data_IF_305092107173
#
_entry.id   IF_305092107173
#
_cell.length_a   1.000
_cell.length_b   1.000
_cell.length_c   1.000
_cell.angle_alpha   90.00
_cell.angle_beta   90.00
_cell.angle_gamma   90.00
#
_symmetry.space_group_name_H-M   'P 1'
#
loop_
_entity.id
_entity.type
_entity.pdbx_description
1 polymer ?
#
# COMPACT_ATOMS: atom_id res chain seq x y z
N UNK A 1 -13.69 -33.97 -20.90
CA UNK A 1 -14.67 -33.04 -21.83
C UNK A 1 -15.24 -32.59 -21.67
N UNK A 2 -14.75 -31.29 -21.77
CA UNK A 2 -15.73 -29.86 -21.94
C UNK A 2 -14.89 -28.98 -22.64
N UNK A 3 -15.98 -28.49 -23.78
CA UNK A 3 -15.39 -27.93 -25.14
C UNK A 3 -15.24 -26.51 -24.71
N UNK A 4 -14.18 -26.18 -25.59
CA UNK A 4 -13.18 -25.00 -25.65
C UNK A 4 -14.16 -24.36 -26.76
N UNK A 5 -14.61 -23.18 -26.09
CA UNK A 5 -15.03 -22.03 -27.07
C UNK A 5 -13.92 -20.95 -27.57
N UNK A 6 -14.32 -21.15 -28.66
CA UNK A 6 -13.33 -20.67 -29.66
C UNK A 6 -12.72 -18.70 -29.92
N UNK A 7 -13.83 -18.01 -28.98
CA UNK A 7 -13.62 -16.55 -29.52
C UNK A 7 -13.67 -15.65 -28.20
N UNK A 8 -13.69 -16.94 -26.87
CA UNK A 8 -13.52 -15.73 -25.57
C UNK A 8 -12.30 -15.34 -25.07
N UNK A 9 -12.00 -14.04 -25.04
CA UNK A 9 -11.00 -13.10 -24.73
C UNK A 9 -10.29 -13.83 -23.43
N UNK A 10 -9.16 -14.05 -22.97
CA UNK A 10 -8.88 -14.33 -21.94
C UNK A 10 -9.11 -13.42 -20.85
N UNK A 11 -10.10 -13.30 -19.96
CA UNK A 11 -10.43 -12.39 -18.55
C UNK A 11 -9.40 -13.27 -17.65
N UNK A 12 -8.52 -13.24 -17.29
CA UNK A 12 -7.64 -13.66 -16.62
C UNK A 12 -8.38 -13.97 -15.06
N UNK A 13 -8.10 -15.31 -15.23
CA UNK A 13 -8.54 -16.12 -13.50
C UNK A 13 -8.48 -15.19 -12.60
N UNK A 14 -9.48 -14.77 -12.04
CA UNK A 14 -9.20 -13.99 -10.86
C UNK A 14 -9.81 -14.99 -9.85
N UNK A 15 -8.76 -15.90 -8.97
CA UNK A 15 -9.37 -16.33 -7.79
C UNK A 15 -8.63 -16.07 -6.41
N UNK A 16 -9.00 -15.51 -5.84
CA UNK A 16 -8.70 -15.09 -4.60
C UNK A 16 -7.14 -15.92 -3.74
N UNK A 17 -6.18 -14.60 -3.88
CA UNK A 17 -5.27 -14.96 -3.56
C UNK A 17 -4.34 -13.87 -2.59
N UNK A 18 -3.59 -14.51 -1.93
CA UNK A 18 -2.20 -13.70 -0.75
C UNK A 18 -1.09 -13.49 -1.66
N UNK A 19 -0.57 -12.38 -1.88
CA UNK A 19 0.60 -12.44 -1.64
C UNK A 19 1.59 -12.56 -1.16
N UNK A 20 3.14 -12.95 -0.28
CA UNK A 20 4.20 -13.10 0.41
C UNK A 20 4.97 -12.32 0.02
N UNK A 21 5.65 -11.27 -0.03
CA UNK A 21 7.03 -10.30 -0.52
C UNK A 21 7.90 -10.38 0.84
N UNK A 22 8.99 -11.24 0.56
CA UNK A 22 9.88 -10.97 1.49
C UNK A 22 11.51 -9.96 1.23
N UNK A 23 11.85 -9.30 1.99
CA UNK A 23 13.31 -8.79 1.50
C UNK A 23 14.03 -9.44 2.44
N UNK A 24 15.14 -10.77 1.99
CA UNK A 24 15.67 -11.41 2.43
C UNK A 24 17.07 -10.48 2.97
N UNK A 25 18.08 -11.37 4.07
CA UNK A 25 19.19 -10.58 4.74
C UNK A 25 19.85 -12.01 4.37
N UNK A 26 21.73 -11.53 3.92
CA UNK A 26 22.45 -12.64 3.78
C UNK A 26 23.54 -11.96 5.05
N UNK A 27 23.99 -11.09 5.33
CA UNK A 27 24.47 -10.79 6.82
C UNK A 27 23.73 -9.89 7.61
N UNK A 28 23.87 -9.91 9.42
CA UNK A 28 23.94 -8.95 9.87
C UNK A 28 24.86 -8.13 9.94
N UNK A 29 24.04 -6.38 9.70
CA UNK A 29 24.51 -4.88 10.05
C UNK A 29 23.46 -4.65 11.43
N UNK A 30 24.21 -3.71 12.40
CA UNK A 30 23.78 -3.55 13.54
C UNK A 30 21.84 -2.72 13.43
N UNK A 31 21.75 -2.99 14.38
CA UNK A 31 20.11 -2.34 14.55
C UNK A 31 19.71 -2.99 16.45
N UNK A 32 19.50 -1.82 17.15
CA UNK A 32 18.79 -2.66 18.54
C UNK A 32 17.26 -2.65 18.17
N UNK A 33 17.15 -4.09 17.87
CA UNK A 33 15.59 -4.42 18.29
C UNK A 33 15.64 -4.70 19.42
N UNK A 34 14.33 -4.49 20.26
CA UNK A 34 13.55 -4.29 21.05
C UNK A 34 13.16 -6.30 20.93
N UNK A 35 14.03 -6.90 22.37
CA UNK A 35 13.58 -8.12 22.59
C UNK A 35 12.46 -8.84 22.21
N UNK A 36 12.11 -9.80 21.32
CA UNK A 36 10.38 -10.40 21.16
C UNK A 36 9.58 -9.00 20.47
N UNK A 37 9.76 -8.29 19.62
CA UNK A 37 9.03 -7.28 19.07
C UNK A 37 8.54 -8.00 17.88
N UNK A 38 7.36 -7.87 17.23
CA UNK A 38 6.77 -7.96 15.99
C UNK A 38 5.63 -6.32 15.65
N UNK A 39 5.64 -6.40 14.34
CA UNK A 39 4.97 -5.09 13.57
C UNK A 39 3.83 -6.15 12.85
N UNK A 40 2.30 -5.65 13.06
CA UNK A 40 1.29 -5.89 11.82
C UNK A 40 0.68 -4.80 11.70
N UNK A 41 0.55 -3.90 10.11
CA UNK A 41 -0.24 -3.14 10.00
C UNK A 41 -0.89 -4.02 8.28
N UNK A 42 -2.20 -3.86 8.84
CA UNK A 42 -3.41 -4.22 7.81
C UNK A 42 -4.20 -2.95 7.60
N UNK A 43 -4.29 -2.55 6.10
CA UNK A 43 -4.91 -1.84 5.43
C UNK A 43 -5.81 -2.64 4.28
N UNK A 44 -6.82 -2.07 4.16
CA UNK A 44 -8.19 -2.11 2.77
C UNK A 44 -7.64 -1.16 1.89
N UNK A 45 -7.11 -1.52 0.83
CA UNK A 45 -7.18 -0.31 -0.47
C UNK A 45 -7.97 -0.60 -0.95
N UNK A 46 -9.19 0.54 -1.22
CA UNK A 46 -9.96 0.32 -1.65
C UNK A 46 -10.37 1.22 -3.37
N UNK A 47 -10.50 0.56 -4.72
CA UNK A 47 -10.60 1.18 -5.68
C UNK A 47 -11.92 0.98 -6.56
N UNK A 48 -13.60 1.57 -6.37
CA UNK A 48 -14.29 1.98 -7.05
C UNK A 48 -14.85 0.69 -6.16
N UNK A 49 -15.01 -0.28 -6.78
CA UNK A 49 -16.19 -1.19 -6.28
C UNK A 49 -15.26 -2.23 -5.24
N UNK A 50 -13.83 -2.26 -6.32
CA UNK A 50 -13.31 -3.20 -5.12
C UNK A 50 -12.22 -3.14 -4.04
N UNK A 51 -12.04 -4.12 -3.56
CA UNK A 51 -11.19 -4.00 -2.13
C UNK A 51 -9.96 -5.28 -2.03
N UNK A 52 -8.67 -4.38 -1.60
CA UNK A 52 -7.69 -5.61 -0.87
C UNK A 52 -6.98 -5.56 -0.44
N UNK A 53 -6.66 -6.12 0.77
CA UNK A 53 -6.07 -6.08 1.70
C UNK A 53 -4.77 -5.90 1.85
N UNK A 54 -4.05 -5.31 2.29
CA UNK A 54 -2.29 -5.65 2.50
C UNK A 54 -2.09 -5.66 4.00
N UNK A 55 -1.49 -6.73 4.17
CA UNK A 55 -0.87 -6.68 5.34
C UNK A 55 0.76 -6.83 5.43
N UNK A 56 1.35 -5.93 6.26
CA UNK A 56 2.59 -5.35 6.18
C UNK A 56 2.95 -6.36 7.55
N UNK A 57 4.01 -7.15 7.43
CA UNK A 57 4.71 -7.50 8.60
C UNK A 57 6.43 -7.31 8.66
N UNK A 58 6.50 -7.36 9.91
CA UNK A 58 7.77 -7.18 10.49
C UNK A 58 8.04 -7.93 11.54
N UNK A 59 8.98 -9.07 11.27
CA UNK A 59 9.26 -10.19 12.33
C UNK A 59 10.91 -10.09 13.04
N UNK A 60 10.71 -10.04 14.15
CA UNK A 60 12.56 -9.49 14.42
C UNK A 60 13.46 -11.19 14.41
N UNK A 61 14.55 -11.04 13.82
CA UNK A 61 15.08 -12.98 13.97
C UNK A 61 15.13 -13.56 14.65
N UNK A 62 15.32 -13.13 16.18
CA UNK A 62 15.27 -14.03 17.43
C UNK A 62 13.85 -14.05 18.06
N UNK A 63 12.55 -13.94 17.53
CA UNK A 63 11.46 -14.23 17.89
C UNK A 63 11.32 -15.73 18.53
N UNK A 64 10.55 -16.16 20.09
CA UNK A 64 10.77 -17.03 20.46
C UNK A 64 9.41 -17.69 19.45
N UNK A 65 9.04 -19.23 20.08
CA UNK A 65 8.53 -19.93 19.36
C UNK A 65 6.75 -19.47 19.42
N UNK A 66 6.66 -19.23 21.17
CA UNK A 66 5.34 -18.72 20.87
C UNK A 66 4.60 -17.91 20.34
N UNK A 67 5.65 -16.56 20.50
CA UNK A 67 5.14 -15.28 19.68
C UNK A 67 5.47 -15.52 18.66
N UNK A 68 6.02 -16.44 17.77
CA UNK A 68 6.07 -16.88 16.44
C UNK A 68 4.31 -17.58 16.09
N UNK A 69 3.83 -18.01 16.68
CA UNK A 69 2.59 -18.73 16.42
C UNK A 69 1.64 -17.72 16.66
N UNK A 70 1.35 -16.26 18.16
CA UNK A 70 0.85 -15.76 18.01
C UNK A 70 0.35 -14.64 16.49
N UNK A 71 1.57 -14.57 16.28
CA UNK A 71 2.01 -13.93 14.51
C UNK A 71 1.15 -14.50 13.67
N UNK A 72 1.16 -16.32 13.85
CA UNK A 72 0.28 -16.59 13.16
C UNK A 72 -1.22 -16.54 12.59
N UNK A 73 -1.97 -16.85 14.14
CA UNK A 73 -2.94 -17.01 14.45
C UNK A 73 -3.62 -15.88 14.13
N UNK A 74 -2.95 -14.52 14.35
CA UNK A 74 -3.67 -13.44 13.91
C UNK A 74 -3.39 -12.89 12.72
N UNK A 75 -2.23 -13.58 11.86
CA UNK A 75 -2.74 -13.57 9.92
C UNK A 75 -3.58 -14.28 9.36
N UNK A 76 -3.73 -15.69 10.46
CA UNK A 76 -5.00 -16.38 9.65
C UNK A 76 -6.17 -15.82 10.27
N UNK A 77 -6.59 -14.66 10.98
CA UNK A 77 -7.71 -14.24 11.36
C UNK A 77 -7.60 -13.12 10.21
N UNK A 78 -6.65 -12.28 10.15
CA UNK A 78 -6.89 -11.41 9.01
C UNK A 78 -6.75 -11.68 7.68
N UNK A 79 -6.44 -13.17 7.19
CA UNK A 79 -6.63 -13.50 5.65
C UNK A 79 -8.26 -13.84 5.94
N UNK A 80 -8.95 -14.54 6.49
CA UNK A 80 -10.37 -14.74 6.58
C UNK A 80 -11.64 -13.88 5.93
N UNK A 81 -11.12 -12.70 5.47
CA UNK A 81 -11.75 -11.93 5.00
C UNK A 81 -12.33 -12.28 3.54
N UNK A 82 -12.99 -11.82 2.58
CA UNK A 82 -13.65 -11.69 1.84
C UNK A 82 -12.65 -11.19 0.45
N UNK A 83 -12.01 -10.47 1.09
CA UNK A 83 -10.88 -9.50 0.10
C UNK A 83 -10.09 -10.20 -0.39
N UNK A 84 -9.56 -10.16 -1.41
CA UNK A 84 -7.73 -10.36 -1.92
C UNK A 84 -6.94 -9.94 -0.97
N UNK A 85 -5.81 -10.74 -0.49
CA UNK A 85 -5.41 -10.05 0.97
C UNK A 85 -3.79 -9.97 0.16
N UNK A 86 -2.59 -9.49 0.74
CA UNK A 86 -1.62 -9.49 -0.03
C UNK A 86 -0.44 -9.44 1.46
N UNK A 87 0.21 -10.57 1.92
CA UNK A 87 1.27 -10.07 2.66
C UNK A 87 2.58 -9.48 2.00
N UNK A 88 3.58 -8.18 2.76
CA UNK A 88 4.33 -7.66 2.26
C UNK A 88 5.59 -8.11 3.75
N UNK A 89 6.84 -7.83 3.37
CA UNK A 89 7.66 -7.53 4.60
C UNK A 89 8.76 -8.30 4.64
N UNK A 90 9.42 -8.07 5.70
CA UNK A 90 10.62 -8.72 6.52
C UNK A 90 9.55 -9.72 7.46
N UNK A 91 10.29 -11.14 7.81
CA UNK A 91 9.70 -11.99 8.26
C UNK A 91 11.03 -12.67 9.16
N UNK A 92 11.92 -12.51 8.78
CA UNK A 92 13.32 -12.74 9.27
C UNK A 92 12.80 -14.62 9.64
N UNK A 93 13.25 -15.13 8.56
CA UNK A 93 12.97 -16.73 8.06
C UNK A 93 13.74 -17.23 7.69
N UNK A 94 15.46 -17.35 7.58
CA UNK A 94 16.38 -17.40 6.97
C UNK A 94 16.38 -18.82 6.09
N UNK A 95 15.80 -19.88 7.24
CA UNK A 95 15.84 -21.05 6.59
C UNK A 95 14.78 -21.34 5.12
N UNK A 96 13.80 -20.24 5.13
CA UNK A 96 12.32 -20.51 3.85
C UNK A 96 13.42 -19.98 2.98
N UNK A 97 13.68 -20.68 1.92
CA UNK A 97 14.14 -20.13 0.46
C UNK A 97 13.13 -20.49 -0.64
N UNK A 98 13.42 -19.08 -2.03
CA UNK A 98 11.76 -19.05 -2.51
C UNK A 98 12.95 -19.19 -3.69
N UNK A 99 12.12 -20.00 -5.10
CA UNK A 99 10.65 -20.47 -4.83
C UNK A 99 11.21 -21.22 -4.13
N UNK A 100 9.57 -22.06 -3.46
CA UNK A 100 9.71 -23.39 -2.24
C UNK A 100 9.50 -24.24 -3.16
N UNK A 101 10.90 -24.78 -3.69
CA UNK A 101 11.07 -26.16 -3.53
C UNK A 101 11.05 -26.87 -2.84
N UNK A 102 10.96 -28.79 -3.44
CA UNK A 102 10.28 -29.78 -2.52
C UNK A 102 11.04 -29.95 -1.33
N UNK A 103 11.40 -28.63 -0.50
CA UNK A 103 11.96 -29.09 0.96
C UNK A 103 11.31 -29.11 1.88
N UNK A 104 11.26 -30.08 2.83
CA UNK A 104 10.39 -30.37 3.92
C UNK A 104 11.32 -28.74 5.00
N UNK A 105 10.37 -28.05 4.95
CA UNK A 105 10.39 -27.13 6.17
C UNK A 105 10.16 -27.81 7.81
N UNK A 106 10.08 -27.18 8.93
CA UNK A 106 10.09 -27.69 10.40
C UNK A 106 9.76 -26.53 11.25
N UNK A 107 9.01 -26.11 12.04
CA UNK A 107 8.63 -25.43 12.91
C UNK A 107 8.06 -24.12 12.45
N UNK A 108 8.32 -23.14 12.85
CA UNK A 108 7.75 -21.68 12.53
C UNK A 108 7.84 -21.89 11.24
N UNK A 109 8.83 -22.68 10.22
CA UNK A 109 8.69 -22.25 9.21
C UNK A 109 7.27 -22.66 8.27
N UNK A 110 6.92 -23.95 8.98
CA UNK A 110 5.58 -25.18 8.18
C UNK A 110 4.57 -24.06 8.47
N UNK A 111 4.33 -23.52 9.47
CA UNK A 111 3.03 -22.82 10.33
C UNK A 111 3.16 -21.42 9.62
N UNK A 112 4.71 -20.45 9.22
CA UNK A 112 3.83 -19.42 8.05
C UNK A 112 3.76 -20.29 6.49
N UNK A 113 4.25 -20.97 5.71
CA UNK A 113 4.19 -21.82 4.72
C UNK A 113 2.46 -21.70 4.77
N UNK A 114 2.20 -22.72 5.66
CA UNK A 114 0.80 -23.04 5.75
C UNK A 114 -0.36 -21.87 5.47
N UNK A 115 0.20 -20.90 6.03
CA UNK A 115 -0.41 -19.96 6.47
C UNK A 115 -0.41 -18.94 5.05
N UNK A 116 0.75 -19.30 4.09
CA UNK A 116 0.86 -18.83 2.81
C UNK A 116 0.92 -19.39 1.20
N UNK A 117 0.30 -20.87 1.44
CA UNK A 117 0.64 -21.38 -0.35
C UNK A 117 -1.06 -21.10 -1.25
N UNK A 118 -0.81 -19.33 -1.84
CA UNK A 118 -0.94 -19.74 -3.24
C UNK A 118 -0.72 -18.05 -4.33
N UNK A 119 0.56 -18.72 -5.14
CA UNK A 119 1.10 -18.13 -6.15
C UNK A 119 0.71 -16.13 -6.20
N UNK A 120 1.94 -15.69 -6.59
CA UNK A 120 1.82 -14.30 -7.50
C UNK A 120 2.24 -14.64 -8.77
N UNK A 121 1.71 -13.29 -9.33
CA UNK A 121 1.93 -12.86 -10.67
C UNK A 121 3.06 -11.73 -10.99
N UNK A 122 4.20 -11.71 -12.11
CA UNK A 122 5.12 -9.94 -12.14
C UNK A 122 5.71 -10.35 -11.00
N UNK A 123 6.42 -10.76 -10.15
CA UNK A 123 7.02 -10.64 -8.72
C UNK A 123 8.64 -10.36 -9.30
N UNK A 124 9.19 -9.18 -9.30
CA UNK A 124 10.16 -8.94 -9.35
C UNK A 124 11.72 -8.00 -8.68
N UNK A 125 12.51 -8.88 -8.21
CA UNK A 125 13.26 -8.07 -7.47
C UNK A 125 14.27 -7.23 -7.54
N UNK A 126 14.15 -5.72 -7.39
CA UNK A 126 14.45 -4.57 -7.47
C UNK A 126 15.78 -4.46 -6.64
N UNK A 127 16.71 -3.81 -7.11
CA UNK A 127 18.19 -3.32 -6.36
C UNK A 127 17.53 -2.70 -4.92
N UNK A 128 18.51 -2.65 -4.11
CA UNK A 128 18.05 -1.72 -2.39
C UNK A 128 17.77 -0.56 -2.88
N UNK A 129 16.62 -0.10 -2.16
CA UNK A 129 16.26 1.43 -2.19
C UNK A 129 16.83 2.09 -0.92
N UNK A 130 17.96 3.43 -1.15
CA UNK A 130 18.29 3.71 -0.39
C UNK A 130 19.85 3.32 -0.03
N UNK A 131 19.73 3.28 0.85
CA UNK A 131 21.21 2.56 1.80
C UNK A 131 20.77 1.80 2.64
N UNK A 132 19.54 0.93 2.28
CA UNK A 132 18.87 -0.69 2.64
C UNK A 132 19.90 -1.78 2.39
N UNK A 133 20.13 -2.46 3.31
CA UNK A 133 21.09 -3.59 3.17
C UNK A 133 20.13 -4.57 2.25
N UNK A 134 18.54 -4.60 2.33
CA UNK A 134 17.21 -5.21 1.66
C UNK A 134 17.19 -5.24 -0.39
N UNK A 135 17.35 -6.08 -0.62
CA UNK A 135 16.08 -5.82 -2.04
C UNK A 135 14.91 -5.47 -2.03
N UNK A 136 14.92 -4.44 -2.66
CA UNK A 136 13.19 -4.39 -2.84
C UNK A 136 13.02 -5.45 -3.74
N UNK A 137 11.36 -5.27 -3.62
CA UNK A 137 10.61 -6.06 -4.62
C UNK A 137 9.34 -5.64 -5.00
N UNK A 138 9.02 -5.82 -6.28
CA UNK A 138 8.03 -5.03 -7.16
C UNK A 138 7.10 -6.12 -7.85
N UNK A 139 5.69 -5.66 -7.48
CA UNK A 139 4.41 -6.48 -7.93
C UNK A 139 3.57 -5.95 -8.63
N UNK A 140 2.84 -6.57 -9.20
CA UNK A 140 1.51 -5.74 -9.52
C UNK A 140 0.23 -6.08 -9.22
N UNK A 141 -0.65 -5.30 -8.43
CA UNK A 141 -1.82 -5.43 -7.66
C UNK A 141 -2.95 -5.19 -9.37
N UNK A 142 -3.04 -6.51 -9.86
CA UNK A 142 -4.54 -6.16 -11.06
C UNK A 142 -6.33 -6.65 -10.24
N UNK A 143 -6.10 -5.28 -10.44
CA UNK A 143 -8.27 -4.31 -9.58
C UNK A 143 -8.44 -3.96 -10.96
N UNK A 144 -9.62 -4.99 -11.24
CA UNK A 144 -10.66 -4.00 -12.00
C UNK A 144 -10.61 -2.76 -12.12
N UNK A 145 -10.83 -1.89 -12.74
CA UNK A 145 -10.43 -0.54 -12.60
C UNK A 145 -11.99 0.35 -12.75
N UNK A 146 -13.30 0.62 -12.26
CA UNK A 146 -14.15 1.77 -13.63
C UNK A 146 -13.39 2.50 -13.33
N UNK A 147 -13.67 3.00 -14.82
CA UNK A 147 -12.89 5.08 -14.83
C UNK A 147 -13.67 5.40 -14.03
N UNK A 148 -12.02 5.94 -13.46
CA UNK A 148 -11.60 7.16 -12.37
C UNK A 148 -12.84 8.24 -12.16
N UNK A 149 -14.15 8.38 -12.01
CA UNK A 149 -15.13 9.20 -11.91
C UNK A 149 -14.31 10.78 -11.68
N UNK A 150 -13.93 11.69 -12.58
CA UNK A 150 -13.68 12.95 -11.92
C UNK A 150 -14.34 13.13 -10.64
N UNK A 151 -13.04 13.99 -9.17
CA UNK A 151 -13.44 13.92 -8.31
C UNK A 151 -13.79 15.40 -8.08
N UNK A 152 -14.66 15.95 -7.48
CA UNK A 152 -15.08 17.16 -7.33
C UNK A 152 -15.26 17.34 -5.87
N UNK A 153 -14.33 18.22 -5.09
CA UNK A 153 -14.06 19.12 -4.21
C UNK A 153 -14.54 20.23 -4.12
N UNK A 154 -15.04 21.24 -2.99
CA UNK A 154 -14.84 22.35 -2.81
C UNK A 154 -14.11 23.34 -2.75
N UNK A 155 -13.68 24.42 -3.51
CA UNK A 155 -12.77 24.79 -3.49
C UNK A 155 -12.93 26.62 -2.48
N UNK A 156 -12.55 26.53 -1.06
CA UNK A 156 -12.72 27.72 -0.41
C UNK A 156 -11.66 28.22 -0.71
N UNK A 157 -11.02 28.47 -1.81
CA UNK A 157 -9.75 29.27 -2.52
C UNK A 157 -10.46 30.77 -3.13
N UNK A 158 -11.51 30.08 -4.19
CA UNK A 158 -12.50 30.64 -4.62
C UNK A 158 -13.93 30.75 -4.25
N UNK A 159 -14.08 30.56 -3.08
CA UNK A 159 -15.46 31.01 -2.19
C UNK A 159 -15.90 32.35 -2.66
N UNK A 160 -17.00 32.73 -2.31
CA UNK A 160 -17.73 33.81 -2.78
C UNK A 160 -17.66 34.71 -0.93
N UNK A 161 -16.68 34.93 -0.03
CA UNK A 161 -16.42 35.32 1.45
C UNK A 161 -17.52 36.50 1.54
N UNK A 162 -17.50 37.76 0.45
CA UNK A 162 -18.31 38.89 0.23
C UNK A 162 -19.85 38.22 0.62
N UNK A 163 -20.39 37.39 -0.30
CA UNK A 163 -21.85 36.42 0.16
C UNK A 163 -21.68 35.83 1.66
N UNK A 164 -21.13 35.06 1.71
CA UNK A 164 -20.71 34.52 2.80
C UNK A 164 -20.91 35.47 4.30
N UNK A 165 -20.20 36.34 4.33
CA UNK A 165 -20.08 37.23 5.52
C UNK A 165 -21.66 38.18 5.71
N UNK A 166 -22.16 38.58 4.41
CA UNK A 166 -22.96 39.06 4.18
C UNK A 166 -24.33 37.84 4.66
N UNK A 167 -24.55 36.77 4.75
CA UNK A 167 -25.20 36.21 5.08
C UNK A 167 -25.15 35.73 6.19
N UNK A 168 -24.36 35.22 6.87
CA UNK A 168 -23.87 35.13 8.18
C UNK A 168 -24.28 36.78 9.21
N UNK A 169 -24.30 37.63 8.64
CA UNK A 169 -24.08 39.00 9.47
C UNK A 169 -25.55 39.58 9.75
N UNK A 170 -26.35 38.72 8.20
CA UNK A 170 -27.96 38.89 8.90
C UNK A 170 -28.67 37.87 9.22
N UNK A 171 -28.31 37.14 9.75
CA UNK A 171 -28.74 35.71 10.82
C UNK A 171 -28.91 36.54 12.35
N UNK A 172 -30.65 36.79 12.47
CA UNK A 172 -30.74 37.06 13.52
C UNK A 172 -30.66 36.06 14.37
N UNK A 173 -29.62 36.35 15.72
CA UNK A 173 -29.50 34.96 16.56
C UNK A 173 -30.59 34.89 17.28
N UNK A 174 -31.38 35.77 17.84
CA UNK A 174 -32.47 35.14 18.36
C UNK A 174 -33.63 34.91 17.83
N UNK A 175 -33.74 34.92 16.75
CA UNK A 175 -34.87 34.43 15.71
C UNK A 175 -34.43 32.92 15.46
N UNK A 176 -33.48 32.86 15.17
CA UNK A 176 -32.69 31.01 14.94
C UNK A 176 -32.52 30.12 15.49
N UNK A 177 -32.35 30.92 16.93
CA UNK A 177 -32.00 29.66 18.01
C UNK A 177 -33.52 30.00 18.76
N UNK A 178 -34.44 28.61 19.49
CA UNK A 178 -35.42 29.06 20.15
C UNK A 178 -34.88 28.36 21.64
N UNK A 179 -35.06 29.20 22.88
CA UNK A 179 -35.04 29.20 24.19
C UNK A 179 -35.39 27.90 24.42
N UNK A 180 -36.34 26.94 24.04
CA UNK A 180 -36.57 25.51 24.45
C UNK A 180 -35.52 24.20 23.19
N UNK A 181 -34.61 24.61 23.15
CA UNK A 181 -33.73 23.79 21.80
C UNK A 181 -32.73 23.59 23.15
N UNK A 182 -32.35 22.20 23.30
CA UNK A 182 -30.89 21.85 23.72
C UNK A 182 -29.92 22.47 23.17
N UNK A 183 -28.72 22.55 23.12
CA UNK A 183 -27.47 22.85 22.77
C UNK A 183 -26.73 21.77 21.61
N UNK A 184 -27.48 20.75 21.22
CA UNK A 184 -27.44 19.93 20.64
C UNK A 184 -28.33 20.08 19.03
N UNK A 185 -29.14 20.29 19.36
CA UNK A 185 -30.25 20.63 18.84
C UNK A 185 -29.41 22.14 18.02
N UNK A 186 -29.32 23.15 18.48
CA UNK A 186 -28.59 24.19 18.09
C UNK A 186 -27.66 24.02 17.23
N UNK A 187 -26.59 23.38 17.60
CA UNK A 187 -25.59 23.15 16.82
C UNK A 187 -26.03 22.42 15.83
N UNK A 188 -26.55 21.46 15.39
CA UNK A 188 -27.41 20.52 14.25
C UNK A 188 -27.62 21.70 13.46
N UNK A 189 -28.76 22.57 13.66
CA UNK A 189 -28.93 23.41 12.97
C UNK A 189 -27.94 24.58 12.48
N UNK A 190 -27.21 24.80 12.91
CA UNK A 190 -25.97 25.90 12.61
C UNK A 190 -25.47 24.61 11.66
N UNK A 191 -25.17 23.80 11.79
CA UNK A 191 -24.70 23.24 11.06
C UNK A 191 -25.27 22.95 9.55
N UNK A 192 -26.21 22.71 9.67
CA UNK A 192 -27.11 22.49 8.75
C UNK A 192 -27.29 24.21 7.92
N UNK A 193 -27.16 25.20 8.53
CA UNK A 193 -27.10 26.31 7.84
C UNK A 193 -25.77 26.94 7.02
N UNK A 194 -25.09 26.37 7.60
CA UNK A 194 -23.58 26.66 7.16
C UNK A 194 -23.27 25.43 6.36
N UNK A 195 -23.78 24.25 5.90
CA UNK A 195 -24.02 23.26 4.96
C UNK A 195 -24.55 24.31 3.39
N UNK A 196 -25.78 24.57 4.08
CA UNK A 196 -26.00 25.66 2.77
C UNK A 196 -25.89 26.58 2.96
N UNK A 197 -24.81 27.65 3.21
CA UNK A 197 -24.31 28.73 2.84
C UNK A 197 -23.30 28.46 1.99
N UNK A 198 -22.05 27.38 2.49
CA UNK A 198 -20.74 26.50 2.00
C UNK A 198 -21.47 26.22 0.12
N UNK A 199 -22.86 25.54 0.50
CA UNK A 199 -23.45 24.77 -0.83
C UNK A 199 -23.45 25.94 -1.85
N UNK A 200 -24.13 27.02 -1.19
CA UNK A 200 -24.41 28.63 -2.65
C UNK A 200 -22.76 29.14 -2.48
N UNK A 201 -22.42 28.87 -2.06
CA UNK A 201 -21.25 30.34 -2.54
C UNK A 201 -19.37 29.71 -2.53
N UNK A 202 -19.52 28.26 -2.60
CA UNK A 202 -18.23 27.65 -2.77
C UNK A 202 -18.27 26.80 -4.07
N UNK A 203 -17.51 27.27 -4.90
CA UNK A 203 -17.90 26.46 -6.14
C UNK A 203 -16.94 25.14 -5.94
N UNK A 204 -17.34 24.03 -6.92
CA UNK A 204 -16.78 22.74 -7.13
C UNK A 204 -15.38 22.88 -7.55
N UNK A 205 -14.63 22.35 -7.30
CA UNK A 205 -12.94 22.43 -8.74
C UNK A 205 -13.00 20.88 -8.59
N UNK A 206 -12.65 19.77 -9.99
CA UNK A 206 -12.18 18.89 -10.39
C UNK A 206 -10.58 19.11 -9.57
N UNK A 207 -11.00 17.68 -8.52
CA UNK A 207 -9.43 17.39 -8.86
C UNK A 207 -9.07 16.10 -9.81
N UNK A 208 -8.03 16.61 -10.86
CA UNK A 208 -7.03 15.50 -11.67
C UNK A 208 -6.54 14.49 -10.51
N UNK A 209 -6.51 13.39 -10.71
CA UNK A 209 -4.95 12.72 -10.33
C UNK A 209 -3.80 13.05 -10.71
N UNK A 210 -3.73 14.85 -10.21
CA UNK A 210 -2.38 14.81 -10.85
C UNK A 210 -1.18 14.90 -10.11
N UNK A 211 -1.02 13.35 -10.11
CA UNK A 211 0.60 12.87 -9.18
C UNK A 211 1.24 13.51 -10.61
N UNK A 212 2.15 14.60 -9.98
CA UNK A 212 3.41 14.75 -10.59
C UNK A 212 4.41 13.93 -11.27
N UNK A 213 4.79 13.83 -12.57
CA UNK A 213 5.59 12.52 -12.53
C UNK A 213 6.77 12.96 -11.92
N UNK A 214 7.58 12.10 -11.35
CA UNK A 214 8.57 12.00 -10.85
C UNK A 214 9.98 12.62 -12.14
N UNK A 215 10.55 13.71 -11.73
CA UNK A 215 11.04 14.60 -12.86
C UNK A 215 11.86 13.48 -13.51
N UNK A 216 11.77 13.88 -14.75
CA UNK A 216 12.46 12.80 -15.83
C UNK A 216 13.89 12.41 -15.57
N UNK A 217 14.91 13.15 -15.18
CA UNK A 217 16.10 13.02 -14.74
C UNK A 217 16.25 11.49 -13.73
N UNK A 218 15.30 11.62 -12.85
CA UNK A 218 15.18 10.45 -11.53
C UNK A 218 14.37 9.07 -12.28
N UNK A 219 13.91 9.76 -13.53
CA UNK A 219 13.21 8.04 -13.96
C UNK A 219 14.48 7.72 -14.61
N UNK A 220 14.81 8.18 -15.47
CA UNK A 220 16.06 8.22 -16.03
C UNK A 220 17.26 7.28 -15.40
N UNK A 221 17.45 7.96 -14.32
CA UNK A 221 18.14 7.35 -13.16
C UNK A 221 18.21 6.17 -12.61
N UNK A 222 16.67 5.95 -12.22
CA UNK A 222 16.46 4.98 -11.78
C UNK A 222 16.16 3.66 -12.50
N UNK A 223 15.50 3.81 -13.69
CA UNK A 223 16.20 3.04 -15.08
C UNK A 223 17.45 2.54 -14.98
N UNK A 224 18.44 3.66 -15.82
CA UNK A 224 19.89 3.19 -15.26
C UNK A 224 19.95 2.11 -14.19
N UNK A 225 20.16 2.48 -13.50
CA UNK A 225 20.30 1.95 -11.96
C UNK A 225 19.53 0.18 -11.90
N UNK A 226 18.62 0.47 -12.48
CA UNK A 226 17.40 -0.87 -12.39
C UNK A 226 18.03 -2.05 -13.61
N UNK A 227 18.92 -1.61 -15.03
CA UNK A 227 19.08 -2.58 -16.04
C UNK A 227 20.69 -2.64 -15.75
N UNK A 228 21.41 -1.64 -14.75
CA UNK A 228 22.71 -2.37 -14.20
C UNK A 228 22.47 -3.37 -12.93
N UNK A 229 21.37 -3.05 -12.77
CA UNK A 229 21.19 -4.50 -11.58
C UNK A 229 20.59 -5.91 -12.06
N UNK A 230 19.91 -5.40 -12.95
CA UNK A 230 19.42 -7.22 -13.76
C UNK A 230 21.01 -7.76 -14.69
N UNK A 231 21.74 -6.80 -15.32
CA UNK A 231 22.97 -7.05 -15.56
C UNK A 231 23.66 -7.74 -15.03
N UNK A 232 23.96 -7.35 -13.38
CA UNK A 232 24.66 -7.94 -12.33
C UNK A 232 23.95 -9.53 -12.13
N UNK A 233 22.83 -9.10 -12.14
CA UNK A 233 22.40 -10.46 -11.79
C UNK A 233 22.34 -11.89 -12.68
N UNK A 234 22.62 -11.21 -13.91
CA UNK A 234 22.40 -12.19 -14.97
C UNK A 234 23.77 -12.83 -15.54
N UNK A 235 25.00 -11.89 -15.23
CA UNK A 235 26.15 -12.03 -15.02
C UNK A 235 26.93 -12.13 -14.14
N UNK A 236 26.54 -11.94 -12.91
CA UNK A 236 27.45 -12.03 -11.78
C UNK A 236 28.74 -11.42 -11.40
N UNK A 237 29.43 -10.59 -12.51
CA UNK A 237 30.56 -9.93 -12.98
C UNK A 237 30.62 -8.47 -12.27
N UNK A 238 32.28 -8.95 -11.15
CA UNK A 238 32.40 -7.39 -10.45
C UNK A 238 32.60 -6.38 -11.33
N UNK A 239 32.69 -6.36 -12.89
CA UNK A 239 32.97 -4.90 -13.53
C UNK A 239 31.21 -4.88 -13.85
N UNK A 240 30.21 -5.53 -13.53
CA UNK A 240 28.71 -5.34 -14.01
C UNK A 240 28.02 -4.41 -12.03
N UNK A 241 29.06 -5.67 -11.11
CA UNK A 241 28.48 -4.70 -9.80
C UNK A 241 29.06 -3.41 -9.42
N UNK A 242 30.23 -3.23 -9.73
CA UNK A 242 31.18 -1.93 -9.80
C UNK A 242 29.96 -0.59 -10.70
N UNK A 243 29.47 -1.21 -11.93
CA UNK A 243 29.03 -0.15 -12.39
C UNK A 243 27.36 0.20 -11.99
N UNK A 244 26.56 -1.12 -10.71
CA UNK A 244 25.19 -0.90 -10.78
C UNK A 244 25.68 -0.02 -9.34
N UNK A 245 26.80 0.02 -8.55
CA UNK A 245 27.26 0.99 -7.26
C UNK A 245 27.24 2.34 -7.77
N UNK A 246 28.43 2.74 -8.76
CA UNK A 246 28.31 3.80 -9.39
C UNK A 246 26.86 4.47 -9.65
N UNK A 247 26.06 4.00 -10.26
CA UNK A 247 24.79 4.44 -10.58
C UNK A 247 23.39 4.24 -9.24
N UNK A 248 23.96 3.30 -8.27
CA UNK A 248 23.26 3.22 -7.10
C UNK A 248 23.53 4.68 -6.11
N UNK A 249 25.23 5.11 -6.27
CA UNK A 249 25.06 6.57 -5.20
C UNK A 249 24.60 7.04 -5.89
N UNK A 250 24.80 7.49 -7.60
CA UNK A 250 24.60 8.62 -7.80
C UNK A 250 22.56 8.48 -8.13
N UNK A 251 22.04 8.22 -7.41
CA UNK A 251 20.60 7.96 -7.26
C UNK A 251 20.07 8.42 -5.56
N UNK A 252 20.83 8.08 -4.73
CA UNK A 252 20.66 8.61 -3.05
C UNK A 252 20.65 9.82 -2.85
N UNK A 253 22.08 10.49 -4.53
CA UNK A 253 22.51 12.26 -4.16
C UNK A 253 21.48 13.30 -4.80
N UNK A 254 20.37 12.46 -5.18
CA UNK A 254 19.17 13.76 -5.90
C UNK A 254 18.08 13.45 -5.00
#
# INVERSE_FOLDING_TARGET
>A
MRKSDPDGVVLGTLASNYNIIRCDRVKKRGGESKTESHELLVVDLRVGTQSTRVILVYRVPALSQTNSAFIWEKLDDFTKCTHPTVMVGDFNLPDIKWPLDSQNYNGVNIDFINCCTEIVGNLEQLPNYGNSDHSAFKFQLLMRTEPQKARYVKNFRKADYAAINSLLSNIDSLLFFNVNETVNEMYEKLIHLLEQIIGKSVPLMRIDSTRKPLPGHIHRLSKKRHDAWIKFLNDGKPSSKKRFKKLHVEYIHE
#
